data_IF_112322126315
#
_entry.id   IF_112322126315
#
_cell.length_a   1.000
_cell.length_b   1.000
_cell.length_c   1.000
_cell.angle_alpha   90.00
_cell.angle_beta   90.00
_cell.angle_gamma   90.00
#
_symmetry.space_group_name_H-M   'P 1'
#
loop_
_entity.id
_entity.type
_entity.pdbx_description
1 polymer ?
#
# COMPACT_ATOMS: atom_id res chain seq x y z
N UNK A 1 21.28 1.86 -65.64
CA UNK A 1 20.29 2.34 -67.31
C UNK A 1 20.78 0.48 -68.08
N UNK A 2 20.16 -0.52 -67.75
CA UNK A 2 18.60 -0.61 -68.06
C UNK A 2 17.35 -1.81 -67.22
N UNK A 3 16.18 -1.05 -67.08
CA UNK A 3 15.24 -1.85 -66.53
C UNK A 3 14.60 -3.35 -67.79
N UNK A 4 14.90 -4.71 -67.24
CA UNK A 4 13.99 -5.28 -68.31
C UNK A 4 12.31 -5.30 -66.97
N UNK A 5 11.82 -4.83 -67.11
CA UNK A 5 10.01 -5.05 -67.02
C UNK A 5 10.12 -6.65 -67.58
N UNK A 6 9.71 -7.61 -66.62
CA UNK A 6 8.88 -8.81 -67.09
C UNK A 6 7.19 -8.79 -66.71
N UNK A 7 6.87 -8.17 -67.84
CA UNK A 7 5.21 -7.73 -67.90
C UNK A 7 4.30 -9.36 -67.45
N UNK A 8 3.70 -9.42 -66.73
CA UNK A 8 2.72 -10.48 -66.46
C UNK A 8 2.04 -10.43 -67.52
N UNK A 9 1.47 -11.87 -68.27
CA UNK A 9 0.70 -12.53 -68.76
C UNK A 9 -0.65 -12.69 -67.72
N UNK A 10 -1.38 -11.99 -68.32
CA UNK A 10 -2.88 -11.82 -67.37
C UNK A 10 -3.24 -13.27 -67.67
N UNK A 11 -2.85 -14.54 -66.91
CA UNK A 11 -4.08 -15.67 -67.48
C UNK A 11 -5.40 -15.68 -67.29
N UNK A 12 -6.35 -15.02 -67.83
CA UNK A 12 -7.87 -14.97 -67.47
C UNK A 12 -8.23 -16.51 -67.17
N UNK A 13 -8.09 -16.92 -65.60
CA UNK A 13 -8.21 -18.08 -65.36
C UNK A 13 -9.95 -17.72 -65.30
N UNK A 14 -10.48 -18.39 -66.15
CA UNK A 14 -12.36 -18.21 -65.84
C UNK A 14 -13.09 -18.55 -64.63
N UNK A 15 -14.06 -17.76 -64.43
CA UNK A 15 -14.94 -17.99 -63.29
C UNK A 15 -15.51 -19.19 -62.88
N UNK A 16 -15.16 -20.27 -63.01
CA UNK A 16 -15.59 -21.55 -62.56
C UNK A 16 -15.77 -21.66 -61.13
N UNK A 17 -17.06 -21.21 -60.94
CA UNK A 17 -17.47 -21.37 -58.99
C UNK A 17 -17.83 -23.15 -58.77
N UNK A 18 -16.10 -23.34 -58.28
CA UNK A 18 -16.23 -24.57 -57.73
C UNK A 18 -16.65 -24.36 -56.72
N UNK A 19 -17.87 -24.70 -56.13
CA UNK A 19 -18.41 -24.87 -54.98
C UNK A 19 -18.03 -26.24 -54.62
N UNK A 20 -16.43 -26.36 -54.55
CA UNK A 20 -15.71 -27.40 -53.95
C UNK A 20 -16.17 -28.04 -52.80
N UNK A 21 -16.93 -29.21 -52.07
CA UNK A 21 -16.91 -29.40 -50.67
C UNK A 21 -15.84 -28.96 -49.97
N UNK A 22 -15.51 -28.14 -49.31
CA UNK A 22 -14.38 -28.35 -48.20
C UNK A 22 -14.70 -28.23 -46.94
N UNK A 23 -13.64 -28.91 -46.05
CA UNK A 23 -13.92 -28.99 -44.57
C UNK A 23 -13.23 -27.02 -44.05
N UNK A 24 -14.20 -26.78 -43.07
CA UNK A 24 -14.05 -25.15 -42.47
C UNK A 24 -13.25 -25.40 -41.05
N UNK A 25 -12.02 -25.75 -40.62
CA UNK A 25 -11.58 -25.63 -39.58
C UNK A 25 -11.41 -24.09 -38.73
N UNK A 26 -12.95 -23.88 -37.75
CA UNK A 26 -12.58 -22.92 -37.08
C UNK A 26 -12.28 -23.08 -35.36
N UNK A 27 -11.78 -22.02 -34.48
CA UNK A 27 -11.16 -22.35 -33.19
C UNK A 27 -11.38 -20.57 -32.53
N UNK A 28 -11.74 -20.84 -31.24
CA UNK A 28 -11.47 -19.60 -30.66
C UNK A 28 -10.92 -20.11 -29.52
N UNK A 29 -9.58 -19.04 -28.85
CA UNK A 29 -9.42 -17.82 -30.01
C UNK A 29 -8.93 -18.44 -31.23
N UNK A 30 -8.81 -17.34 -32.21
CA UNK A 30 -7.95 -18.13 -33.92
C UNK A 30 -6.39 -18.58 -33.54
N UNK A 31 -6.27 -19.64 -34.26
CA UNK A 31 -5.17 -20.54 -33.62
C UNK A 31 -4.49 -20.95 -35.24
N UNK A 32 -2.85 -21.05 -35.06
CA UNK A 32 -1.92 -21.61 -35.69
C UNK A 32 -2.63 -23.10 -36.32
N UNK A 33 -2.92 -23.28 -37.77
CA UNK A 33 -3.30 -25.40 -37.50
C UNK A 33 -2.07 -25.82 -38.56
N UNK A 34 -1.35 -27.38 -37.60
CA UNK A 34 -0.20 -28.09 -38.10
C UNK A 34 -0.89 -29.02 -38.47
N UNK A 35 -0.41 -29.88 -38.89
CA UNK A 35 -0.55 -31.50 -39.37
C UNK A 35 1.24 -31.56 -39.31
N UNK A 36 1.23 -32.67 -38.40
CA UNK A 36 2.50 -32.61 -37.72
C UNK A 36 3.31 -31.45 -37.43
N UNK A 37 4.77 -31.44 -38.23
CA UNK A 37 4.85 -30.33 -38.05
C UNK A 37 5.07 -29.13 -39.36
N UNK A 38 4.16 -29.56 -40.00
CA UNK A 38 3.73 -28.63 -40.82
C UNK A 38 2.71 -27.43 -40.58
N UNK A 39 3.07 -26.32 -40.98
CA UNK A 39 2.24 -24.97 -41.00
C UNK A 39 1.12 -25.35 -42.09
N UNK A 40 -0.33 -25.70 -41.68
CA UNK A 40 -1.34 -25.06 -42.87
C UNK A 40 -1.81 -23.62 -43.28
N UNK A 41 -1.59 -23.12 -42.05
CA UNK A 41 -2.38 -21.53 -42.05
C UNK A 41 -2.71 -20.92 -40.39
N UNK A 42 -3.92 -20.01 -40.57
CA UNK A 42 -4.65 -20.17 -39.20
C UNK A 42 -6.24 -20.07 -39.74
N UNK A 43 -6.76 -20.60 -38.47
CA UNK A 43 -8.07 -20.70 -38.21
C UNK A 43 -9.17 -18.97 -38.60
N UNK A 44 -9.92 -19.13 -39.25
CA UNK A 44 -10.53 -19.77 -40.39
C UNK A 44 -10.00 -20.93 -41.32
N UNK A 45 -10.07 -21.70 -41.17
CA UNK A 45 -9.19 -22.65 -42.26
C UNK A 45 -9.76 -23.43 -43.20
N UNK A 46 -9.95 -23.60 -44.59
CA UNK A 46 -10.82 -23.93 -45.33
C UNK A 46 -9.77 -25.17 -45.90
N UNK A 47 -9.75 -26.41 -45.78
CA UNK A 47 -8.98 -27.24 -46.34
C UNK A 47 -10.04 -28.20 -47.30
N UNK A 48 -9.59 -29.15 -48.11
CA UNK A 48 -10.48 -29.98 -49.08
C UNK A 48 -10.66 -31.27 -48.03
N UNK A 49 -11.42 -31.94 -48.51
CA UNK A 49 -12.23 -32.67 -47.93
C UNK A 49 -11.08 -33.96 -47.65
N UNK A 50 -10.87 -34.31 -46.36
CA UNK A 50 -9.23 -35.36 -46.06
C UNK A 50 -9.93 -36.39 -46.82
N UNK A 51 -9.00 -37.38 -47.76
CA UNK A 51 -9.01 -38.47 -48.13
C UNK A 51 -9.00 -39.90 -46.93
N UNK A 52 -8.66 -39.50 -45.72
CA UNK A 52 -8.46 -40.27 -44.49
C UNK A 52 -9.06 -39.84 -43.64
N UNK A 53 -9.20 -40.01 -42.13
CA UNK A 53 -8.81 -38.75 -40.97
C UNK A 53 -7.62 -38.42 -40.88
N UNK A 54 -8.06 -37.16 -40.39
CA UNK A 54 -6.66 -36.19 -39.94
C UNK A 54 -6.44 -35.90 -39.09
N UNK A 55 -5.42 -35.42 -38.11
CA UNK A 55 -5.52 -35.39 -36.89
C UNK A 55 -4.66 -33.80 -36.76
N UNK A 56 -5.18 -32.36 -36.16
CA UNK A 56 -4.94 -31.76 -36.86
C UNK A 56 -4.09 -30.64 -35.31
N UNK A 57 -3.29 -30.15 -34.81
CA UNK A 57 -2.72 -29.67 -33.97
C UNK A 57 -3.04 -28.09 -34.02
N UNK A 58 -3.54 -27.70 -32.80
CA UNK A 58 -4.33 -26.25 -32.78
C UNK A 58 -3.26 -25.34 -31.90
N UNK A 59 -2.56 -24.28 -32.09
CA UNK A 59 -1.89 -23.29 -31.60
C UNK A 59 -1.89 -22.68 -31.50
N UNK A 60 -2.19 -21.60 -30.30
CA UNK A 60 -2.19 -20.09 -30.08
C UNK A 60 -1.39 -19.83 -29.06
N UNK A 61 -0.92 -18.36 -28.55
CA UNK A 61 0.08 -18.02 -27.77
C UNK A 61 -0.72 -17.60 -26.48
N UNK A 62 -0.72 -18.14 -25.05
CA UNK A 62 -1.37 -18.28 -24.24
C UNK A 62 -2.22 -19.22 -23.90
N UNK A 63 -2.77 -20.30 -24.75
CA UNK A 63 -3.50 -21.54 -25.01
C UNK A 63 -3.08 -22.45 -24.88
N UNK A 64 -3.15 -23.78 -23.87
CA UNK A 64 -2.76 -24.95 -24.47
C UNK A 64 -3.55 -25.64 -25.78
N UNK A 65 -1.86 -26.18 -26.63
CA UNK A 65 -2.67 -27.27 -27.66
C UNK A 65 -3.67 -27.45 -27.19
N UNK A 66 -4.63 -27.73 -28.67
CA UNK A 66 -5.46 -28.99 -28.47
C UNK A 66 -5.29 -29.17 -29.99
N UNK A 67 -6.23 -30.72 -29.91
CA UNK A 67 -5.92 -31.52 -31.24
C UNK A 67 -7.31 -31.58 -31.77
N UNK A 68 -7.13 -31.83 -33.01
CA UNK A 68 -8.57 -31.76 -33.52
C UNK A 68 -9.03 -33.12 -34.90
N UNK A 69 -9.71 -34.04 -34.41
CA UNK A 69 -9.68 -34.55 -35.66
C UNK A 69 -10.94 -34.36 -36.78
N UNK A 70 -10.66 -34.19 -38.03
CA UNK A 70 -11.50 -34.45 -39.31
C UNK A 70 -11.61 -34.94 -39.72
N UNK A 71 -12.70 -35.97 -40.16
CA UNK A 71 -13.05 -37.54 -40.85
C UNK A 71 -13.44 -37.25 -41.76
N UNK A 72 -12.58 -38.47 -42.31
CA UNK A 72 -12.40 -38.44 -43.94
C UNK A 72 -14.04 -37.96 -44.27
N UNK A 73 -13.93 -37.19 -45.53
CA UNK A 73 -14.54 -37.19 -46.65
C UNK A 73 -15.25 -35.84 -45.71
N UNK A 74 -15.14 -35.54 -44.47
CA UNK A 74 -15.74 -33.63 -44.11
C UNK A 74 -15.77 -32.96 -44.99
N UNK A 75 -17.41 -32.49 -45.08
CA UNK A 75 -17.26 -31.03 -46.09
C UNK A 75 -18.07 -29.87 -45.10
N UNK A 76 -18.10 -30.10 -43.55
CA UNK A 76 -18.64 -29.12 -42.70
C UNK A 76 -17.84 -28.46 -41.91
N UNK A 77 -18.49 -27.37 -41.14
CA UNK A 77 -17.06 -26.97 -40.24
C UNK A 77 -16.90 -27.77 -39.03
N UNK A 78 -16.02 -27.57 -38.54
CA UNK A 78 -15.17 -28.37 -37.80
C UNK A 78 -14.69 -27.20 -36.40
N UNK A 79 -15.16 -27.68 -35.19
CA UNK A 79 -15.01 -26.51 -34.43
C UNK A 79 -14.10 -26.80 -32.71
N UNK A 80 -13.26 -25.99 -32.87
CA UNK A 80 -12.59 -26.24 -31.76
C UNK A 80 -12.27 -25.27 -30.84
N UNK A 81 -12.07 -24.90 -29.53
CA UNK A 81 -12.07 -24.38 -28.39
C UNK A 81 -10.79 -24.66 -27.82
N UNK A 82 -9.99 -23.62 -27.79
CA UNK A 82 -8.50 -23.78 -27.12
C UNK A 82 -8.81 -23.15 -25.70
N UNK A 83 -8.03 -24.31 -24.51
CA UNK A 83 -8.32 -23.92 -23.17
C UNK A 83 -6.80 -22.58 -23.28
N UNK A 84 -7.45 -21.36 -22.51
CA UNK A 84 -6.05 -20.62 -21.98
C UNK A 84 -5.32 -21.66 -21.00
N UNK A 85 -3.80 -21.10 -21.60
CA UNK A 85 -2.95 -21.92 -20.37
C UNK A 85 -3.14 -20.72 -19.30
N UNK A 86 -3.97 -21.18 -18.51
CA UNK A 86 -4.61 -20.52 -16.68
C UNK A 86 -3.48 -20.38 -16.48
N UNK A 87 -2.99 -18.75 -15.44
CA UNK A 87 -2.10 -18.75 -15.37
C UNK A 87 -3.00 -17.90 -13.95
N UNK A 88 -2.31 -18.04 -13.04
CA UNK A 88 -2.30 -17.15 -11.35
C UNK A 88 -2.50 -16.13 -11.17
N UNK A 89 -3.33 -15.01 -11.05
CA UNK A 89 -3.40 -13.91 -10.57
C UNK A 89 -2.61 -13.39 -9.09
N UNK A 90 -1.85 -12.84 -9.23
CA UNK A 90 -1.56 -12.15 -7.97
C UNK A 90 -1.57 -10.66 -7.64
N UNK A 91 -2.54 -10.00 -6.39
CA UNK A 91 -2.48 -8.57 -6.08
C UNK A 91 -1.77 -8.44 -4.85
N UNK A 92 -0.73 -7.47 -5.43
CA UNK A 92 0.06 -7.25 -3.97
C UNK A 92 -0.05 -5.85 -3.38
N UNK A 93 -0.26 -5.81 -2.32
CA UNK A 93 -0.25 -4.36 -1.43
C UNK A 93 0.10 -4.52 -0.07
N UNK A 94 0.53 -3.20 -0.17
CA UNK A 94 1.88 -2.59 0.92
C UNK A 94 1.39 -1.66 1.71
N UNK A 95 1.63 -1.67 3.10
CA UNK A 95 2.24 -0.67 3.96
C UNK A 95 2.90 -0.04 4.73
N UNK A 96 3.31 0.97 4.38
CA UNK A 96 3.08 1.95 3.32
C UNK A 96 3.20 1.77 1.56
N UNK A 97 1.61 2.42 0.83
CA UNK A 97 2.26 1.79 -0.43
C UNK A 97 2.62 2.68 -1.12
N UNK A 98 3.08 2.34 -2.49
CA UNK A 98 4.83 2.93 -3.25
C UNK A 98 5.83 2.00 -2.44
N UNK A 99 5.71 0.80 -2.28
CA UNK A 99 6.66 -0.31 -2.15
C UNK A 99 7.17 -0.79 -3.51
N UNK A 100 8.73 -0.87 -3.65
CA UNK A 100 8.78 -1.71 -4.97
C UNK A 100 8.71 -3.12 -4.56
N UNK A 101 8.27 -3.82 -5.77
CA UNK A 101 7.83 -5.29 -5.88
C UNK A 101 8.92 -6.15 -6.84
N UNK A 102 9.64 -7.32 -6.05
CA UNK A 102 10.65 -7.70 -6.79
C UNK A 102 9.68 -9.02 -6.97
N UNK A 103 9.64 -9.52 -7.92
CA UNK A 103 9.04 -11.19 -8.46
C UNK A 103 10.64 -11.87 -8.67
N UNK A 104 10.90 -12.94 -7.69
CA UNK A 104 12.02 -13.62 -7.86
C UNK A 104 13.66 -13.09 -8.04
N UNK A 105 13.32 -11.86 -7.34
CA UNK A 105 14.61 -11.23 -7.80
C UNK A 105 14.32 -9.92 -8.74
N UNK A 106 13.53 -9.90 -9.68
CA UNK A 106 13.08 -8.75 -11.12
C UNK A 106 12.31 -7.95 -10.13
N UNK A 107 12.72 -6.45 -10.49
CA UNK A 107 11.74 -5.36 -10.29
C UNK A 107 10.81 -5.66 -11.03
N UNK A 108 9.44 -5.39 -10.81
CA UNK A 108 8.01 -5.61 -11.84
C UNK A 108 7.30 -4.29 -11.51
N UNK A 109 7.22 -3.14 -10.60
CA UNK A 109 6.70 -2.35 -10.50
C UNK A 109 6.59 -1.82 -9.00
N UNK A 110 5.29 -1.14 -8.42
CA UNK A 110 5.44 -0.83 -6.92
C UNK A 110 3.64 -1.07 -6.61
N UNK A 111 3.36 -1.76 -5.32
CA UNK A 111 2.39 -1.66 -4.89
C UNK A 111 1.17 -0.56 -4.73
N UNK A 112 0.11 -0.51 -4.88
CA UNK A 112 -0.44 -1.53 -5.19
C UNK A 112 -0.24 -2.21 -6.79
N UNK A 113 0.00 -3.24 -6.48
CA UNK A 113 0.16 -3.80 -8.18
C UNK A 113 -0.50 -5.32 -8.34
N UNK A 114 -0.85 -5.54 -9.53
CA UNK A 114 -1.38 -6.88 -10.19
C UNK A 114 -1.00 -7.59 -10.74
N UNK A 115 -0.23 -8.69 -10.67
CA UNK A 115 0.55 -9.46 -12.06
C UNK A 115 -0.74 -10.73 -12.39
N UNK A 116 -0.37 -10.58 -13.71
CA UNK A 116 -1.51 -11.66 -14.06
C UNK A 116 -0.47 -12.59 -15.19
N UNK A 117 -1.60 -13.31 -15.34
CA UNK A 117 -0.59 -14.90 -16.28
C UNK A 117 0.28 -15.61 -15.73
N UNK A 118 0.29 -15.76 -14.48
CA UNK A 118 1.76 -15.98 -13.55
C UNK A 118 1.41 -17.88 -13.73
N UNK A 119 2.03 -18.34 -14.57
CA UNK A 119 2.18 -19.60 -15.46
C UNK A 119 3.07 -20.59 -13.82
N UNK A 120 2.93 -20.17 -12.72
CA UNK A 120 3.96 -21.04 -11.59
C UNK A 120 2.71 -21.07 -10.63
N UNK A 121 2.99 -22.60 -10.06
CA UNK A 121 2.31 -22.84 -8.71
C UNK A 121 3.19 -22.14 -7.50
N UNK A 122 4.18 -21.34 -7.57
CA UNK A 122 4.82 -20.88 -6.50
C UNK A 122 5.53 -19.52 -7.02
N UNK A 123 5.83 -18.74 -5.84
CA UNK A 123 6.61 -17.30 -6.64
C UNK A 123 7.35 -16.76 -5.25
N UNK A 124 8.59 -16.03 -5.37
CA UNK A 124 9.29 -15.16 -3.97
C UNK A 124 8.78 -13.96 -4.24
N UNK A 125 8.39 -13.29 -3.55
CA UNK A 125 7.90 -11.72 -3.94
C UNK A 125 8.70 -11.07 -2.85
N UNK A 126 9.61 -10.34 -3.12
CA UNK A 126 10.33 -9.10 -2.47
C UNK A 126 9.60 -7.79 -2.35
N UNK A 127 9.55 -7.18 -0.94
CA UNK A 127 9.08 -5.73 -1.13
C UNK A 127 9.86 -4.71 -0.35
N UNK A 128 10.20 -3.60 -0.89
CA UNK A 128 11.18 -2.90 -0.40
C UNK A 128 10.86 -1.42 -0.34
N UNK A 129 11.19 -0.53 0.30
CA UNK A 129 10.59 0.65 0.64
C UNK A 129 11.93 1.67 1.39
N UNK A 130 12.45 2.44 0.78
CA UNK A 130 13.48 3.29 1.38
C UNK A 130 12.74 3.57 3.11
N UNK A 131 14.12 3.81 3.57
CA UNK A 131 13.58 3.77 5.23
C UNK A 131 12.69 2.42 6.20
N UNK A 132 12.60 1.47 5.14
CA UNK A 132 11.70 0.39 6.07
C UNK A 132 12.65 -1.20 5.88
N UNK A 133 11.96 -1.72 6.29
CA UNK A 133 12.86 -3.25 6.14
C UNK A 133 12.10 -4.04 5.09
N UNK A 134 13.18 -4.15 4.64
CA UNK A 134 12.80 -5.14 3.09
C UNK A 134 11.61 -6.84 4.14
N UNK A 135 10.80 -6.98 3.18
CA UNK A 135 10.01 -8.39 3.51
C UNK A 135 9.57 -8.93 2.33
N UNK A 136 10.68 -10.23 2.50
CA UNK A 136 10.00 -11.40 1.45
C UNK A 136 8.76 -12.37 1.97
N UNK A 137 8.18 -12.89 0.89
CA UNK A 137 7.60 -14.02 0.97
C UNK A 137 7.37 -14.89 -0.29
N UNK A 138 6.82 -15.91 0.23
CA UNK A 138 6.86 -16.93 -0.41
C UNK A 138 4.86 -17.07 -0.87
N UNK A 139 4.59 -17.23 -1.78
CA UNK A 139 3.26 -17.45 -2.44
C UNK A 139 3.01 -18.47 -3.02
N UNK A 140 2.13 -19.57 -2.62
CA UNK A 140 1.93 -20.51 -2.96
C UNK A 140 0.29 -20.71 -4.02
N UNK A 141 0.09 -20.82 -4.94
CA UNK A 141 -0.97 -20.39 -5.86
C UNK A 141 -2.08 -21.86 -5.81
N UNK A 142 -1.46 -22.93 -5.36
CA UNK A 142 -2.41 -24.60 -5.39
C UNK A 142 -3.44 -24.39 -6.16
N UNK A 143 -4.87 -24.46 -6.20
CA UNK A 143 -5.21 -25.09 -7.06
C UNK A 143 -6.40 -23.05 -7.11
N UNK A 144 -6.01 -22.24 -6.24
CA UNK A 144 -6.66 -20.90 -6.49
C UNK A 144 -5.79 -20.10 -7.37
N UNK A 145 -6.68 -19.38 -8.53
CA UNK A 145 -6.91 -18.85 -9.57
C UNK A 145 -6.13 -17.49 -9.25
N UNK A 146 -6.29 -17.09 -8.32
CA UNK A 146 -6.33 -15.93 -7.67
C UNK A 146 -5.34 -15.50 -6.17
N UNK A 147 -4.69 -14.79 -5.80
CA UNK A 147 -4.19 -14.67 -4.11
C UNK A 147 -3.66 -13.47 -4.35
N UNK A 148 -4.27 -12.73 -3.34
CA UNK A 148 -3.77 -11.58 -2.47
C UNK A 148 -2.93 -11.39 -1.30
N UNK A 149 -1.72 -10.76 -1.62
CA UNK A 149 -0.66 -10.58 -1.07
C UNK A 149 -0.72 -9.06 -0.20
N UNK A 150 -1.04 -9.05 1.09
CA UNK A 150 -1.38 -7.39 1.73
C UNK A 150 0.26 -7.90 3.06
N UNK A 151 1.44 -6.68 2.55
CA UNK A 151 2.54 -6.90 3.65
C UNK A 151 2.47 -5.17 4.71
N UNK A 152 2.57 -5.81 5.09
CA UNK A 152 3.27 -3.88 6.46
C UNK A 152 5.09 -4.26 6.43
N UNK A 153 5.49 -3.16 5.64
CA UNK A 153 6.70 -2.81 5.80
C UNK A 153 7.47 -2.07 7.57
N UNK A 154 7.93 -2.56 8.29
CA UNK A 154 8.74 -1.86 9.30
C UNK A 154 9.39 -0.56 9.07
N UNK A 155 8.78 0.41 9.82
CA UNK A 155 10.24 1.72 9.37
C UNK A 155 10.99 1.30 10.33
N UNK A 156 12.46 1.41 9.57
CA UNK A 156 13.72 1.39 10.33
C UNK A 156 13.90 2.26 11.60
N UNK A 157 13.40 3.45 11.65
CA UNK A 157 13.58 4.66 12.79
C UNK A 157 12.79 4.38 13.58
N UNK A 158 11.51 4.08 13.80
CA UNK A 158 10.27 3.55 14.41
C UNK A 158 11.12 2.09 15.48
N UNK A 159 11.27 0.94 15.21
CA UNK A 159 12.25 0.20 14.97
C UNK A 159 13.46 0.56 16.16
N UNK A 160 14.43 1.42 16.01
CA UNK A 160 15.09 1.45 16.30
C UNK A 160 14.66 2.35 17.46
N UNK A 161 14.13 3.31 17.97
CA UNK A 161 13.83 3.94 19.22
C UNK A 161 13.11 3.23 20.12
N UNK A 162 11.82 2.07 19.20
CA UNK A 162 11.30 1.37 20.07
C UNK A 162 12.32 0.39 21.05
N UNK A 163 13.52 -0.04 20.36
CA UNK A 163 14.18 -1.01 21.13
C UNK A 163 15.20 -0.55 22.04
N UNK A 164 14.90 1.20 21.78
CA UNK A 164 15.83 2.49 22.72
C UNK A 164 14.78 2.19 24.00
N UNK A 165 14.02 2.51 23.37
CA UNK A 165 12.73 2.76 24.82
C UNK A 165 12.92 1.50 25.60
N UNK A 166 13.19 0.20 24.90
CA UNK A 166 12.95 -1.44 25.91
C UNK A 166 14.88 -1.32 26.51
N UNK A 167 15.55 -0.87 25.83
CA UNK A 167 17.01 -1.06 26.75
C UNK A 167 17.23 0.14 27.95
N UNK A 168 16.76 1.44 27.61
CA UNK A 168 16.86 2.62 28.38
C UNK A 168 15.89 3.44 28.31
N UNK A 169 15.62 2.91 29.07
CA UNK A 169 13.29 3.53 29.45
C UNK A 169 13.79 4.92 30.41
N UNK A 170 15.21 4.98 30.88
CA UNK A 170 14.89 6.21 31.69
C UNK A 170 15.01 7.80 30.90
N UNK A 171 15.62 7.19 29.54
CA UNK A 171 16.15 8.59 28.63
C UNK A 171 15.18 8.99 27.95
N UNK A 172 14.65 10.08 28.24
CA UNK A 172 13.83 10.88 27.56
C UNK A 172 14.05 11.39 25.92
N UNK A 173 15.18 11.69 25.68
CA UNK A 173 15.76 11.87 24.60
C UNK A 173 15.11 10.40 23.27
N UNK A 174 14.58 9.62 23.84
CA UNK A 174 14.14 8.68 23.00
C UNK A 174 12.85 8.85 22.65
N UNK A 175 11.93 9.30 23.86
CA UNK A 175 10.40 9.57 23.59
C UNK A 175 10.40 10.91 22.60
N UNK A 176 11.07 11.30 23.15
CA UNK A 176 10.63 12.93 21.85
C UNK A 176 11.24 12.75 20.49
N UNK A 177 12.27 11.77 20.25
CA UNK A 177 12.35 11.57 18.66
C UNK A 177 11.33 10.43 18.07
N UNK A 178 10.88 9.50 19.01
CA UNK A 178 9.92 8.52 18.55
C UNK A 178 8.27 9.76 18.72
N UNK A 179 8.12 10.42 19.41
CA UNK A 179 6.94 11.17 19.36
C UNK A 179 6.66 11.80 18.13
N UNK A 180 8.20 12.58 18.27
CA UNK A 180 8.56 13.53 16.88
C UNK A 180 8.16 12.12 15.70
N UNK A 181 8.71 11.56 15.10
CA UNK A 181 8.73 9.99 13.91
C UNK A 181 7.26 10.31 13.77
N UNK A 182 6.02 9.61 14.96
CA UNK A 182 5.03 9.36 14.46
C UNK A 182 4.19 10.89 14.23
N UNK A 183 4.76 12.00 14.69
CA UNK A 183 3.77 13.11 14.31
C UNK A 183 3.78 13.47 12.82
N UNK A 184 5.27 12.82 12.16
CA UNK A 184 5.93 13.33 10.81
C UNK A 184 5.05 12.39 9.99
N UNK A 185 4.66 10.79 10.82
CA UNK A 185 4.12 10.24 10.04
C UNK A 185 2.37 10.19 9.85
N UNK A 186 2.24 11.59 10.87
CA UNK A 186 1.02 11.65 10.66
C UNK A 186 0.06 10.79 11.69
N UNK A 187 0.42 9.77 12.69
CA UNK A 187 0.09 8.70 13.30
C UNK A 187 0.08 9.43 14.79
N UNK A 188 -0.95 10.54 14.96
CA UNK A 188 -1.09 11.36 15.98
C UNK A 188 -1.30 10.60 17.76
N UNK A 189 -1.97 9.71 17.44
CA UNK A 189 -2.22 8.81 18.80
C UNK A 189 -1.15 8.11 19.37
N UNK A 190 -0.44 7.76 18.18
CA UNK A 190 1.12 7.13 18.78
C UNK A 190 1.90 7.50 19.03
N UNK A 191 1.77 9.17 18.39
CA UNK A 191 2.85 10.32 18.81
C UNK A 191 2.55 10.46 20.80
N UNK A 192 1.28 10.72 20.26
CA UNK A 192 0.53 11.41 21.94
C UNK A 192 0.82 10.44 23.18
N UNK A 193 1.02 8.79 22.71
CA UNK A 193 1.07 7.80 23.45
C UNK A 193 2.21 7.61 23.97
N UNK A 194 3.46 8.00 23.41
CA UNK A 194 4.69 8.32 23.49
C UNK A 194 5.01 9.47 24.27
N UNK A 195 4.92 10.44 23.88
CA UNK A 195 4.75 11.75 24.82
C UNK A 195 4.16 11.57 26.21
N UNK A 196 3.26 10.81 26.54
CA UNK A 196 2.60 10.92 27.54
C UNK A 196 3.30 9.57 28.43
N UNK A 197 4.24 8.06 27.98
CA UNK A 197 5.08 7.96 28.69
C UNK A 197 6.61 8.74 28.95
N UNK A 198 6.76 9.37 28.20
CA UNK A 198 8.03 10.90 28.88
C UNK A 198 6.87 11.70 29.89
N UNK A 199 5.97 11.72 29.53
CA UNK A 199 5.63 12.72 31.00
C UNK A 199 5.54 11.96 32.14
N UNK A 200 5.21 10.94 32.02
CA UNK A 200 5.16 10.06 33.44
C UNK A 200 6.57 9.87 33.97
N UNK A 201 7.69 9.81 33.05
CA UNK A 201 9.10 9.64 33.26
C UNK A 201 9.51 11.46 33.95
N UNK A 202 9.35 12.27 33.29
CA UNK A 202 9.20 13.82 33.90
C UNK A 202 8.46 13.75 35.55
N UNK A 203 7.56 13.18 35.42
CA UNK A 203 6.99 13.41 36.93
C UNK A 203 7.28 12.73 37.60
N UNK A 204 8.14 11.50 37.70
CA UNK A 204 9.30 10.79 38.43
C UNK A 204 10.61 11.23 38.95
N UNK A 205 10.60 12.23 37.17
CA UNK A 205 12.16 12.75 37.80
C UNK A 205 12.18 14.04 37.34
N UNK A 206 11.39 15.03 37.99
CA UNK A 206 11.45 16.54 37.67
C UNK A 206 12.92 17.20 36.76
N UNK A 207 13.93 16.90 37.27
CA UNK A 207 15.06 17.43 36.89
C UNK A 207 15.63 16.32 35.82
N UNK A 208 15.16 15.40 35.19
CA UNK A 208 15.44 14.70 33.73
C UNK A 208 16.96 15.74 32.98
N UNK A 209 17.28 15.46 32.01
CA UNK A 209 17.65 16.20 30.84
C UNK A 209 16.52 16.34 30.22
N UNK A 210 16.15 16.86 29.33
CA UNK A 210 15.54 17.56 28.31
C UNK A 210 13.69 17.12 28.17
N UNK A 211 13.68 17.62 29.52
CA UNK A 211 12.44 17.96 29.88
C UNK A 211 11.88 18.82 28.89
N UNK A 212 12.64 20.37 28.76
CA UNK A 212 12.02 21.11 28.16
C UNK A 212 11.84 21.37 26.87
N UNK A 213 12.75 20.17 26.31
CA UNK A 213 12.50 19.42 24.83
C UNK A 213 11.29 18.34 24.77
N UNK A 214 10.93 18.01 25.44
CA UNK A 214 9.77 16.93 25.78
C UNK A 214 8.49 17.90 25.79
N UNK A 215 8.69 18.83 26.28
CA UNK A 215 7.12 19.78 26.28
C UNK A 215 7.22 20.81 24.72
N UNK A 216 8.24 21.44 24.70
CA UNK A 216 8.72 21.71 22.90
C UNK A 216 7.74 20.54 22.23
N UNK A 217 8.10 19.76 22.25
CA UNK A 217 7.27 18.42 21.14
C UNK A 217 6.00 18.57 21.28
N UNK A 218 5.16 18.32 22.24
CA UNK A 218 4.07 18.35 23.26
C UNK A 218 3.19 19.73 22.28
N UNK A 219 3.89 20.81 22.52
CA UNK A 219 3.52 22.39 22.48
C UNK A 219 3.43 22.53 20.85
N UNK A 220 4.50 21.62 19.67
CA UNK A 220 3.94 21.75 18.69
C UNK A 220 2.52 21.17 18.33
N UNK A 221 1.95 20.41 18.60
CA UNK A 221 0.94 19.68 18.26
C UNK A 221 -0.26 20.97 17.94
N UNK A 222 0.08 21.94 19.14
CA UNK A 222 -0.48 22.86 19.43
C UNK A 222 -0.62 24.15 18.42
N UNK A 223 0.92 24.47 17.92
CA UNK A 223 1.53 25.66 17.37
C UNK A 223 0.55 25.28 16.26
N UNK A 224 0.67 26.78 15.44
CA UNK A 224 0.46 27.13 13.98
C UNK A 224 1.86 26.70 12.97
N UNK A 225 2.65 26.91 13.43
CA UNK A 225 4.04 26.56 13.22
C UNK A 225 4.25 25.43 12.30
N UNK A 226 3.49 24.29 12.27
CA UNK A 226 3.97 22.55 11.55
C UNK A 226 2.44 22.74 10.83
N UNK A 227 2.53 22.23 9.30
CA UNK A 227 1.71 21.82 8.30
C UNK A 227 1.72 20.27 8.28
N UNK A 228 0.55 19.92 9.87
CA UNK A 228 0.08 18.65 9.88
C UNK A 228 -1.54 18.12 9.08
N UNK A 229 -1.04 18.91 8.49
CA UNK A 229 -2.45 18.21 7.14
C UNK A 229 -3.56 19.20 7.30
N UNK A 230 -4.87 18.77 6.99
CA UNK A 230 -5.79 19.89 7.03
C UNK A 230 -6.44 19.97 8.49
N UNK A 231 -7.37 20.97 8.24
CA UNK A 231 -7.95 21.63 9.55
C UNK A 231 -8.57 20.14 10.20
N UNK A 232 -9.42 19.17 9.54
CA UNK A 232 -9.71 18.49 9.94
C UNK A 232 -8.80 17.57 11.03
N UNK A 233 -7.76 17.03 10.65
CA UNK A 233 -6.70 16.21 10.76
C UNK A 233 -5.96 16.84 12.12
N UNK A 234 -5.72 18.29 11.86
CA UNK A 234 -5.16 18.97 13.21
C UNK A 234 -6.12 19.05 14.56
N UNK A 235 -7.45 19.44 13.68
CA UNK A 235 -8.25 19.19 14.99
C UNK A 235 -8.49 17.92 15.55
N UNK A 236 -8.43 16.57 15.18
CA UNK A 236 -8.32 15.14 15.88
C UNK A 236 -7.05 15.00 16.19
N UNK A 237 -5.76 15.41 15.82
CA UNK A 237 -4.76 15.47 16.86
C UNK A 237 -4.84 16.56 18.20
N UNK A 238 -5.58 17.38 18.22
CA UNK A 238 -5.81 18.34 19.51
C UNK A 238 -6.08 17.98 20.33
N UNK A 239 -7.73 17.75 19.71
CA UNK A 239 -8.34 16.25 20.47
C UNK A 239 -7.89 15.15 21.33
N UNK A 240 -7.50 14.27 20.66
CA UNK A 240 -6.60 13.43 21.18
C UNK A 240 -5.81 14.10 22.48
N UNK A 241 -4.74 14.74 22.17
CA UNK A 241 -4.00 15.53 22.92
C UNK A 241 -4.51 15.89 24.18
N UNK A 242 -5.55 16.94 23.79
CA UNK A 242 -6.35 17.12 24.85
C UNK A 242 -6.70 16.42 25.84
N UNK A 243 -7.57 14.76 25.59
CA UNK A 243 -8.05 13.94 26.22
C UNK A 243 -6.85 13.04 26.95
N UNK A 244 -5.47 13.09 26.17
CA UNK A 244 -4.29 12.44 26.68
C UNK A 244 -3.94 13.44 27.93
N UNK A 245 -3.78 15.11 28.05
CA UNK A 245 -3.31 15.76 28.98
C UNK A 245 -4.40 15.56 29.92
N UNK A 246 -5.50 15.60 29.96
CA UNK A 246 -6.45 15.51 30.59
C UNK A 246 -6.50 13.93 31.76
N UNK A 247 -6.19 13.23 31.20
CA UNK A 247 -5.82 11.57 32.07
C UNK A 247 -4.96 11.67 32.53
N UNK A 248 -3.83 12.13 32.13
CA UNK A 248 -2.10 12.46 32.75
C UNK A 248 -2.55 13.21 34.05
N UNK A 249 -3.20 14.50 34.00
CA UNK A 249 -3.63 15.58 34.89
C UNK A 249 -4.53 14.43 35.75
N UNK A 250 -5.57 13.78 36.06
CA UNK A 250 -6.11 12.91 36.80
C UNK A 250 -5.35 11.87 37.46
N UNK A 251 -4.44 11.61 36.68
CA UNK A 251 -3.43 10.18 36.95
C UNK A 251 -2.37 11.02 38.33
N UNK A 252 -1.43 11.68 37.77
CA UNK A 252 -0.35 11.90 38.59
C UNK A 252 -0.97 12.76 40.02
N UNK A 253 -2.05 13.67 39.59
CA UNK A 253 -2.95 14.32 40.54
C UNK A 253 -1.79 15.28 40.88
N UNK A 254 -1.97 15.61 42.34
CA UNK A 254 -0.99 16.56 43.15
C UNK A 254 0.44 16.28 42.74
N UNK A 255 1.17 15.41 42.17
CA UNK A 255 2.36 15.34 41.67
C UNK A 255 2.38 16.38 39.93
N UNK A 256 1.15 16.50 39.36
CA UNK A 256 1.04 17.29 38.08
C UNK A 256 2.10 18.14 38.22
N UNK A 257 2.65 18.16 36.78
CA UNK A 257 4.07 19.56 37.16
C UNK A 257 3.15 20.67 36.16
N UNK A 258 3.34 22.01 36.49
CA UNK A 258 2.90 23.08 35.76
C UNK A 258 2.82 23.06 34.72
N UNK A 259 3.72 22.15 34.26
CA UNK A 259 3.91 22.44 32.40
C UNK A 259 2.74 21.80 31.74
N UNK A 260 2.26 20.71 32.21
CA UNK A 260 1.36 19.47 32.15
C UNK A 260 0.24 20.31 32.08
N UNK A 261 0.25 21.50 33.03
CA UNK A 261 -1.52 22.05 33.44
C UNK A 261 -1.48 23.15 32.23
N UNK A 262 0.42 23.70 31.87
CA UNK A 262 -0.04 24.51 30.87
C UNK A 262 -0.05 24.55 29.51
N UNK A 263 0.26 22.93 28.73
CA UNK A 263 0.37 22.37 27.59
C UNK A 263 -1.51 22.02 27.52
N UNK A 264 -1.94 21.62 28.77
CA UNK A 264 -3.57 21.27 28.57
C UNK A 264 -4.40 22.37 28.06
N UNK A 265 -3.95 23.64 28.87
CA UNK A 265 -4.94 24.71 28.86
C UNK A 265 -4.47 25.52 27.31
N UNK A 266 -3.39 25.07 26.53
CA UNK A 266 -3.32 25.97 25.30
C UNK A 266 -3.74 24.79 24.29
N UNK A 267 -3.76 23.28 23.99
CA UNK A 267 -4.68 22.96 23.46
C UNK A 267 -6.03 22.93 23.78
N UNK A 268 -6.46 23.07 24.64
CA UNK A 268 -8.19 23.75 25.12
C UNK A 268 -8.38 25.14 24.25
N UNK A 269 -7.03 26.24 24.68
CA UNK A 269 -7.76 27.30 23.52
C UNK A 269 -8.00 26.94 22.29
N UNK A 270 -7.23 25.96 21.92
CA UNK A 270 -6.82 25.61 20.28
C UNK A 270 -7.93 24.98 19.68
N UNK A 271 -9.06 24.57 20.63
CA UNK A 271 -10.60 24.17 20.87
C UNK A 271 -11.75 24.83 20.82
N UNK A 272 -11.17 25.87 20.93
CA UNK A 272 -12.24 26.76 21.48
C UNK A 272 -13.22 26.44 22.94
N UNK A 273 -12.27 25.22 23.83
CA UNK A 273 -12.83 25.28 24.70
C UNK A 273 -12.31 26.17 26.42
N UNK A 274 -12.81 27.60 26.01
CA UNK A 274 -12.36 28.41 26.63
C UNK A 274 -12.70 27.97 28.26
N UNK A 275 -14.05 27.27 28.69
CA UNK A 275 -14.72 27.24 29.95
C UNK A 275 -14.14 26.29 31.10
N UNK A 276 -13.20 25.01 30.01
CA UNK A 276 -12.98 23.82 30.17
C UNK A 276 -11.15 24.23 30.69
N UNK A 277 -10.79 25.12 29.67
CA UNK A 277 -9.03 25.97 29.97
C UNK A 277 -9.17 26.79 31.47
N UNK A 278 -10.42 27.42 31.69
CA UNK A 278 -10.51 28.75 32.48
C UNK A 278 -10.63 27.49 34.31
N UNK A 279 -11.23 26.67 34.28
CA UNK A 279 -11.19 25.31 34.93
C UNK A 279 -10.39 24.84 35.35
N UNK A 280 -9.21 23.55 34.62
CA UNK A 280 -8.07 23.29 34.73
C UNK A 280 -7.05 24.29 35.21
N UNK A 281 -6.61 25.72 34.80
CA UNK A 281 -6.28 26.74 35.59
C UNK A 281 -6.50 26.96 37.11
N UNK A 282 -8.05 26.90 37.38
CA UNK A 282 -8.00 26.84 38.44
C UNK A 282 -7.63 25.95 39.37
N UNK A 283 -7.96 24.74 38.82
CA UNK A 283 -7.47 23.67 39.38
C UNK A 283 -5.00 24.00 39.36
N UNK A 284 -4.67 24.04 38.19
CA UNK A 284 -3.16 24.52 38.46
C UNK A 284 -2.97 25.46 39.30
N UNK A 285 -3.86 26.99 39.63
CA UNK A 285 -3.43 27.95 40.59
C UNK A 285 -3.59 27.08 42.06
N UNK A 286 -4.50 26.64 42.18
CA UNK A 286 -4.94 26.51 43.82
C UNK A 286 -3.53 25.27 44.21
N UNK A 287 -3.19 24.70 43.19
CA UNK A 287 -1.77 24.05 43.81
C UNK A 287 -0.65 24.53 43.77
N UNK A 288 -0.29 25.34 42.59
CA UNK A 288 0.39 26.41 42.24
C UNK A 288 0.59 27.56 42.42
N UNK A 289 0.07 28.21 44.22
CA UNK A 289 -0.11 29.32 43.74
C UNK A 289 1.48 30.58 43.58
N UNK A 290 1.04 31.23 43.05
CA UNK A 290 1.78 32.59 42.60
C UNK A 290 2.84 32.05 41.78
N UNK A 291 3.20 30.95 40.82
CA UNK A 291 3.56 30.22 39.94
C UNK A 291 3.86 31.50 38.75
N UNK A 292 5.07 31.39 38.40
CA UNK A 292 5.34 32.67 37.30
C UNK A 292 4.97 32.53 36.00
N UNK A 293 4.84 31.27 35.98
CA UNK A 293 4.46 30.81 34.04
C UNK A 293 2.93 30.33 34.47
N UNK A 294 2.33 30.52 35.49
CA UNK A 294 0.95 30.75 35.59
C UNK A 294 -0.12 32.36 35.84
N UNK A 295 0.79 33.13 36.14
CA UNK A 295 0.45 34.56 36.42
C UNK A 295 1.03 35.15 35.08
N UNK A 296 1.61 34.67 33.72
CA UNK A 296 1.69 34.80 32.41
C UNK A 296 0.37 34.24 31.83
N UNK A 297 -0.32 32.63 31.87
CA UNK A 297 -0.93 31.92 31.87
C UNK A 297 -1.98 33.01 31.46
N UNK A 298 -2.42 33.13 32.84
CA UNK A 298 -3.68 34.13 33.12
C UNK A 298 -3.63 35.47 32.53
N UNK A 299 -2.92 36.71 32.53
CA UNK A 299 -2.70 37.63 31.65
C UNK A 299 -2.60 37.63 30.74
N UNK A 300 -2.30 36.42 29.93
CA UNK A 300 -2.46 36.83 28.39
C UNK A 300 -3.67 36.30 27.87
N UNK A 301 -4.19 35.74 28.93
CA UNK A 301 -6.03 34.46 28.57
C UNK A 301 -7.13 35.67 29.13
N UNK A 302 -6.86 36.46 29.95
CA UNK A 302 -7.74 37.34 30.75
C UNK A 302 -7.84 36.58 31.78
N UNK A 303 -7.56 35.64 32.40
CA UNK A 303 -7.99 34.51 33.73
C UNK A 303 -8.38 35.43 34.49
N UNK A 304 -9.16 35.57 35.72
CA UNK A 304 -9.31 35.75 37.23
C UNK A 304 -8.78 35.39 37.77
N UNK A 305 -7.56 35.87 38.74
CA UNK A 305 -7.11 34.92 39.55
C UNK A 305 -7.65 35.13 40.94
N UNK A 306 -7.95 33.68 41.48
CA UNK A 306 -9.18 33.31 42.33
C UNK A 306 -7.93 34.01 43.71
#
# INVERSE_FOLDING_TARGET
>A
MTSFRFVFPCLLILLIGCDQPQATIVSNPPAAVWDGDELLGQTPLALPPPEKGLELTLRAPGYQDATVTVPSGTQKQVKADLAPVGGHTLTCTSTPTGASVFLDGELIGETPLTIRDLDRDAVEVTFRKKNHEQVARTVGFGTAATQNLVVVLPNLTEKYYRQRLLNEPQVLHHYCDLGHHYVLAHDFQSAVDVFARGVDLVVRNPSAPDASRLWSEIDRLTSEQYDYGDTVTVTRARKILADRLARLVKTHGAKSPVALYTSFIAVLDTLNQRQRAREVFGEAWKRYPNDRTLRRVAKQRHFTLP
#
